data_IF_753999715387
#
_entry.id   IF_753999715387
#
_cell.length_a   1.000
_cell.length_b   1.000
_cell.length_c   1.000
_cell.angle_alpha   90.00
_cell.angle_beta   90.00
_cell.angle_gamma   90.00
#
_symmetry.space_group_name_H-M   'P 1'
#
loop_
_entity.id
_entity.type
_entity.pdbx_description
1 polymer ?
#
# COMPACT_ATOMS: atom_id res chain seq x y z
N UNK A 1 4.67 -1.73 -3.37
CA UNK A 1 3.50 -2.29 -4.56
C UNK A 1 3.11 -3.77 -3.86
N UNK A 2 2.26 -4.11 -3.67
CA UNK A 2 1.99 -5.29 -3.60
C UNK A 2 0.96 -5.97 -4.45
N UNK A 3 1.07 -6.91 -5.07
CA UNK A 3 0.15 -7.64 -6.15
C UNK A 3 0.53 -9.23 -6.34
N UNK A 4 -1.11 -10.02 -6.39
CA UNK A 4 -1.07 -11.41 -6.04
C UNK A 4 -0.35 -11.68 -7.68
N UNK A 5 0.48 -13.18 -7.17
CA UNK A 5 0.87 -13.62 -8.44
C UNK A 5 -0.42 -14.20 -9.09
N UNK A 6 -0.41 -13.43 -10.41
CA UNK A 6 -1.11 -14.11 -12.18
C UNK A 6 -1.33 -15.34 -12.24
N UNK A 7 0.40 -15.58 -12.73
CA UNK A 7 0.84 -16.54 -13.50
C UNK A 7 0.59 -17.90 -13.30
N UNK A 8 0.13 -18.19 -11.68
CA UNK A 8 -0.53 -19.43 -11.39
C UNK A 8 -1.59 -20.13 -11.75
N UNK A 9 -2.57 -18.63 -11.84
CA UNK A 9 -4.14 -19.52 -11.76
C UNK A 9 -4.66 -19.20 -13.03
N UNK A 10 -5.19 -19.99 -14.03
CA UNK A 10 -5.46 -20.24 -15.43
C UNK A 10 -7.17 -18.87 -15.17
N UNK A 11 -7.80 -18.93 -14.21
CA UNK A 11 -9.17 -18.22 -14.15
C UNK A 11 -8.64 -16.53 -14.32
N UNK A 12 -7.57 -16.46 -13.46
CA UNK A 12 -7.16 -14.68 -13.45
C UNK A 12 -6.42 -14.37 -14.45
N UNK A 13 -5.46 -15.04 -15.38
CA UNK A 13 -5.03 -15.20 -16.69
C UNK A 13 -6.06 -14.68 -17.53
N UNK A 14 -6.78 -15.62 -17.83
CA UNK A 14 -8.36 -14.86 -18.29
C UNK A 14 -9.21 -13.69 -18.14
N UNK A 15 -8.88 -13.83 -16.96
CA UNK A 15 -9.57 -12.44 -16.09
C UNK A 15 -8.90 -10.77 -17.07
N UNK A 16 -7.20 -11.41 -17.31
CA UNK A 16 -6.46 -10.46 -17.21
C UNK A 16 -6.22 -10.22 -18.78
N UNK A 17 -7.00 -11.27 -19.57
CA UNK A 17 -7.23 -11.25 -20.83
C UNK A 17 -8.39 -10.68 -21.79
N UNK A 18 -9.18 -11.06 -20.98
CA UNK A 18 -10.57 -10.37 -20.94
C UNK A 18 -10.42 -8.73 -20.85
N UNK A 19 -9.70 -8.21 -19.89
CA UNK A 19 -9.78 -6.97 -19.52
C UNK A 19 -8.87 -6.18 -20.74
N UNK A 20 -7.80 -6.95 -21.17
CA UNK A 20 -6.52 -6.56 -22.65
C UNK A 20 -7.81 -6.40 -23.76
N UNK A 21 -9.04 -6.97 -23.40
CA UNK A 21 -9.62 -6.89 -24.99
C UNK A 21 -10.71 -6.22 -24.88
N UNK A 22 -10.94 -5.40 -23.13
CA UNK A 22 -12.60 -4.54 -23.15
C UNK A 22 -12.06 -2.97 -23.74
N UNK A 23 -12.85 -2.59 -24.19
CA UNK A 23 -12.43 -0.98 -24.60
C UNK A 23 -12.53 0.03 -23.69
N UNK A 24 -11.53 0.85 -24.07
CA UNK A 24 -11.65 2.12 -22.80
C UNK A 24 -12.73 2.32 -21.48
N UNK A 25 -13.70 2.64 -22.42
CA UNK A 25 -15.12 2.53 -21.44
C UNK A 25 -15.16 1.84 -20.39
N UNK A 26 -15.08 0.76 -20.98
CA UNK A 26 -15.55 -0.94 -19.82
C UNK A 26 -14.43 -1.01 -19.14
N UNK A 27 -13.35 -0.84 -19.52
CA UNK A 27 -11.74 -0.63 -18.69
C UNK A 27 -11.65 0.48 -17.20
N UNK A 28 -12.57 1.51 -17.77
CA UNK A 28 -12.79 2.79 -16.60
C UNK A 28 -13.81 2.77 -15.96
N UNK A 29 -15.04 1.78 -16.07
CA UNK A 29 -15.77 1.42 -15.05
C UNK A 29 -15.35 0.35 -14.32
N UNK A 30 -14.63 -0.74 -14.58
CA UNK A 30 -13.87 -1.98 -13.94
C UNK A 30 -13.34 -1.28 -12.81
N UNK A 31 -12.03 -0.24 -13.54
CA UNK A 31 -11.28 0.14 -12.69
C UNK A 31 -12.21 1.24 -11.42
N UNK A 32 -12.94 1.73 -12.01
CA UNK A 32 -13.68 2.58 -10.99
C UNK A 32 -14.74 1.84 -10.01
N UNK A 33 -15.16 0.40 -10.42
CA UNK A 33 -15.86 -0.23 -9.46
C UNK A 33 -14.78 -0.89 -8.04
N UNK A 34 -13.49 -1.39 -8.95
CA UNK A 34 -12.19 -1.97 -8.28
C UNK A 34 -11.75 -1.28 -7.41
N UNK A 35 -12.15 0.02 -7.87
CA UNK A 35 -11.57 0.94 -6.05
C UNK A 35 -12.29 1.20 -5.25
N UNK A 36 -13.59 1.40 -5.85
CA UNK A 36 -14.99 1.38 -4.89
C UNK A 36 -15.10 0.81 -3.99
N UNK A 37 -14.70 -0.66 -4.82
CA UNK A 37 -15.13 -1.82 -3.67
C UNK A 37 -14.02 -2.18 -2.38
N UNK A 38 -12.39 -2.13 -2.98
CA UNK A 38 -11.65 -2.60 -2.79
C UNK A 38 -10.90 -1.64 -1.55
N UNK A 39 -10.86 -0.23 -2.29
CA UNK A 39 -10.31 0.64 -1.48
C UNK A 39 -10.07 0.56 -0.22
N UNK A 40 -11.98 0.53 0.82
CA UNK A 40 -12.26 1.01 1.97
C UNK A 40 -11.73 -0.37 2.47
N UNK A 41 -11.82 -1.68 2.05
CA UNK A 41 -11.32 -2.92 2.82
C UNK A 41 -10.11 -2.97 2.74
N UNK A 42 -8.75 -1.86 1.99
CA UNK A 42 -7.37 -1.99 2.42
C UNK A 42 -7.46 -1.15 3.32
N UNK A 43 -8.19 0.02 3.32
CA UNK A 43 -7.41 0.96 4.30
C UNK A 43 -8.06 0.44 6.01
N UNK A 44 -8.97 -0.16 5.79
CA UNK A 44 -9.33 -0.83 7.45
C UNK A 44 -8.67 -2.06 7.44
N UNK A 45 -8.21 -2.41 6.80
CA UNK A 45 -7.11 -3.88 7.17
C UNK A 45 -5.67 -3.22 7.43
N UNK A 46 -5.80 -1.94 6.85
CA UNK A 46 -4.12 -1.72 7.28
C UNK A 46 -3.98 -0.55 8.59
N UNK A 47 -5.42 0.00 8.73
CA UNK A 47 -5.93 1.14 9.77
C UNK A 47 -6.08 -0.17 10.97
N UNK A 48 -6.31 -1.25 11.36
CA UNK A 48 -6.56 -2.01 12.20
C UNK A 48 -5.20 -2.65 12.94
N UNK A 49 -4.16 -2.83 11.52
CA UNK A 49 -2.82 -3.48 12.04
C UNK A 49 -1.85 -2.16 12.17
N UNK A 50 -2.24 -0.88 11.85
CA UNK A 50 -1.52 0.38 12.29
C UNK A 50 -1.67 0.62 13.85
N UNK A 51 -0.86 -0.22 15.09
CA UNK A 51 -1.36 0.45 16.29
C UNK A 51 -0.29 1.65 16.90
N UNK A 52 0.55 2.46 16.33
CA UNK A 52 1.44 3.24 16.73
C UNK A 52 0.72 4.61 16.29
N UNK A 53 0.94 5.75 16.49
CA UNK A 53 1.25 7.15 16.27
C UNK A 53 1.56 7.14 14.41
N UNK A 54 3.34 6.77 14.96
CA UNK A 54 3.89 7.04 13.60
C UNK A 54 3.51 6.03 12.44
N UNK A 55 2.79 5.06 13.12
CA UNK A 55 2.05 4.31 11.86
C UNK A 55 1.14 4.88 10.60
N UNK A 56 0.68 5.33 11.64
CA UNK A 56 -0.07 6.48 11.32
C UNK A 56 -0.12 7.53 10.22
N UNK A 57 0.98 7.91 10.81
CA UNK A 57 1.67 8.97 10.35
C UNK A 57 2.47 8.91 9.07
N UNK A 58 3.17 7.52 9.10
CA UNK A 58 3.66 7.14 7.65
C UNK A 58 3.01 6.03 7.21
N UNK A 59 2.38 5.01 7.30
CA UNK A 59 1.59 4.05 6.48
C UNK A 59 0.57 4.47 5.48
N UNK A 60 -0.24 4.61 6.92
CA UNK A 60 -1.58 4.83 6.27
C UNK A 60 -1.56 6.28 5.23
N UNK A 61 -0.98 6.53 5.14
CA UNK A 61 -0.95 8.01 4.15
C UNK A 61 -0.76 7.72 2.66
N UNK A 62 -1.51 7.87 1.97
CA UNK A 62 -1.77 7.31 0.49
C UNK A 62 -2.05 5.84 0.09
N UNK A 63 -2.57 5.38 1.01
CA UNK A 63 -3.44 4.02 1.20
C UNK A 63 -4.47 4.16 0.42
N UNK A 64 -4.12 3.00 -0.96
CA UNK A 64 -5.84 2.87 -2.01
C UNK A 64 -4.50 1.80 -3.12
N UNK A 65 -6.04 1.14 -3.72
CA UNK A 65 -5.63 -0.03 -4.37
C UNK A 65 -5.60 1.01 -5.37
N UNK A 66 -4.36 0.58 -6.19
CA UNK A 66 -3.81 1.05 -7.99
C UNK A 66 -4.35 -0.14 -8.40
N UNK A 67 -5.81 0.63 -9.29
CA UNK A 67 -6.68 -0.44 -10.70
C UNK A 67 -5.80 -0.32 -11.12
N UNK A 68 -5.56 -1.55 -12.03
CA UNK A 68 -4.43 -2.00 -13.10
C UNK A 68 -4.43 -3.65 -13.52
N UNK A 69 -4.09 -3.88 -14.40
CA UNK A 69 -4.04 -5.47 -14.46
C UNK A 69 -2.71 -6.38 -14.19
N UNK A 70 -2.69 -6.60 -12.85
CA UNK A 70 -3.71 -6.69 -11.46
C UNK A 70 -3.62 -5.48 -11.26
N UNK A 71 -4.99 -5.39 -10.00
CA UNK A 71 -4.89 -4.23 -9.19
C UNK A 71 -4.02 -4.76 -8.07
N UNK A 72 -3.01 -3.48 -7.59
CA UNK A 72 -2.50 -3.65 -6.69
C UNK A 72 -2.94 -2.61 -5.38
N UNK A 73 -2.14 -3.37 -4.10
CA UNK A 73 -2.39 -2.65 -3.02
C UNK A 73 -0.75 -1.60 -2.83
N UNK A 74 -0.88 -0.63 -2.79
CA UNK A 74 -0.55 0.77 -2.25
C UNK A 74 -0.34 1.49 -0.98
N UNK A 75 0.73 1.30 -0.52
CA UNK A 75 0.11 2.21 0.72
C UNK A 75 1.98 3.13 1.30
N UNK A 76 1.56 4.16 2.00
CA UNK A 76 3.24 4.87 2.11
C UNK A 76 3.92 5.89 1.03
N UNK A 77 2.87 6.30 0.17
CA UNK A 77 2.75 6.50 -0.51
C UNK A 77 2.98 8.42 -0.77
N UNK A 78 2.72 9.19 0.10
CA UNK A 78 3.08 10.43 0.90
C UNK A 78 4.64 11.02 0.32
N UNK A 79 4.84 12.03 -0.05
CA UNK A 79 5.86 12.86 -0.25
C UNK A 79 5.92 13.90 0.74
N UNK A 80 4.82 14.08 1.51
CA UNK A 80 4.19 15.84 2.45
C UNK A 80 5.38 14.96 3.20
N UNK A 81 6.33 15.99 4.15
CA UNK A 81 7.08 15.91 5.06
C UNK A 81 6.29 15.98 6.07
N UNK A 82 6.38 15.32 7.23
CA UNK A 82 5.80 14.99 8.31
C UNK A 82 6.64 15.43 9.63
N UNK A 83 5.56 16.71 10.16
CA UNK A 83 6.14 17.62 10.62
C UNK A 83 7.53 18.86 10.18
N UNK A 84 8.34 19.48 11.03
CA UNK A 84 9.20 20.59 10.69
C UNK A 84 10.26 20.38 10.63
N UNK A 85 10.58 18.80 10.70
CA UNK A 85 11.61 18.35 11.05
C UNK A 85 12.34 17.25 9.55
N UNK A 86 11.59 17.01 8.59
CA UNK A 86 11.85 16.91 7.24
C UNK A 86 11.60 15.59 6.56
N UNK A 87 11.10 15.02 7.68
CA UNK A 87 10.78 13.67 6.98
C UNK A 87 9.67 12.81 6.47
N UNK A 88 10.01 12.13 4.93
CA UNK A 88 9.18 11.95 4.16
C UNK A 88 8.88 10.62 3.91
N UNK A 89 7.41 10.36 4.74
CA UNK A 89 6.44 9.11 4.91
C UNK A 89 7.14 8.26 3.70
N UNK A 90 6.90 8.25 2.33
CA UNK A 90 7.57 7.68 0.96
C UNK A 90 8.83 7.31 1.21
N UNK A 91 9.70 7.37 2.03
CA UNK A 91 11.51 7.60 2.10
C UNK A 91 11.60 6.63 3.48
N UNK A 92 10.91 7.05 4.37
CA UNK A 92 10.90 6.00 5.97
C UNK A 92 10.14 5.14 5.98
N UNK A 93 9.31 4.99 4.97
CA UNK A 93 8.25 3.91 5.62
C UNK A 93 8.99 2.41 5.99
N UNK A 94 9.82 2.24 5.11
CA UNK A 94 10.79 0.66 5.20
C UNK A 94 11.01 0.62 6.83
N UNK A 95 11.82 1.66 7.47
CA UNK A 95 11.81 1.60 8.84
C UNK A 95 10.68 1.77 9.54
N UNK A 96 9.77 1.93 9.54
CA UNK A 96 8.19 1.45 10.24
C UNK A 96 8.02 0.23 10.03
N UNK A 97 7.79 -0.35 8.74
CA UNK A 97 7.07 -1.16 8.85
C UNK A 97 7.83 -2.31 9.38
N UNK A 98 9.37 -2.39 8.85
CA UNK A 98 10.09 -3.44 9.23
C UNK A 98 10.91 -3.16 10.49
N UNK A 99 10.85 -1.75 11.06
CA UNK A 99 12.16 -1.40 12.42
C UNK A 99 13.56 -1.63 11.84
N UNK A 100 14.39 -1.33 12.59
CA UNK A 100 15.53 -1.43 13.07
C UNK A 100 15.90 -2.35 14.06
N UNK A 101 17.57 -2.70 14.28
CA UNK A 101 18.05 -2.91 15.24
C UNK A 101 18.07 -2.30 16.66
N UNK A 102 17.83 -2.37 17.78
CA UNK A 102 17.42 -1.65 18.59
C UNK A 102 18.94 -0.73 19.12
N UNK A 103 18.75 0.24 19.26
CA UNK A 103 20.01 0.72 20.15
C UNK A 103 21.40 1.34 19.25
N UNK A 104 21.08 1.96 18.54
CA UNK A 104 22.25 2.14 17.38
C UNK A 104 22.31 4.07 17.85
N UNK A 105 23.38 3.93 18.00
CA UNK A 105 23.73 5.09 18.66
C UNK A 105 24.50 6.26 17.56
N UNK A 106 23.97 7.13 17.12
CA UNK A 106 24.70 8.30 16.10
C UNK A 106 25.90 9.24 17.18
N UNK A 107 27.61 9.14 16.89
CA UNK A 107 28.26 10.42 17.55
C UNK A 107 28.09 11.19 16.14
N UNK A 108 28.42 12.42 16.32
CA UNK A 108 27.85 13.50 15.69
C UNK A 108 29.14 14.92 16.33
N UNK A 109 29.95 15.74 15.70
CA UNK A 109 30.00 16.93 15.80
C UNK A 109 29.17 17.59 16.04
N UNK A 110 28.74 18.36 16.93
CA UNK A 110 27.67 19.95 16.40
C UNK A 110 28.12 20.82 16.77
N UNK A 111 28.31 22.20 16.03
CA UNK A 111 29.03 23.75 16.04
C UNK A 111 27.52 24.27 17.41
N UNK A 112 28.05 24.66 17.92
CA UNK A 112 27.55 25.66 19.05
C UNK A 112 28.03 27.05 19.32
N UNK A 113 27.21 27.48 19.81
CA UNK A 113 27.54 29.11 20.37
C UNK A 113 28.88 29.26 20.78
N UNK A 114 29.52 27.85 21.63
CA UNK A 114 30.60 28.05 22.41
C UNK A 114 31.33 26.96 22.29
N UNK A 115 31.89 26.52 20.65
CA UNK A 115 32.53 25.90 20.04
C UNK A 115 31.61 24.44 19.55
N UNK A 116 32.56 23.72 19.11
CA UNK A 116 31.73 22.34 18.76
C UNK A 116 32.10 21.28 19.81
N UNK A 117 31.48 20.47 20.32
CA UNK A 117 30.80 19.23 21.02
C UNK A 117 30.51 18.24 20.15
N UNK A 118 31.10 16.79 20.55
CA UNK A 118 30.33 15.57 20.75
C UNK A 118 28.63 15.36 20.74
N UNK A 119 28.17 14.96 20.49
CA UNK A 119 26.51 14.70 20.60
C UNK A 119 26.52 13.12 20.52
N UNK A 120 26.09 12.21 21.37
CA UNK A 120 25.80 10.63 20.82
C UNK A 120 24.16 10.80 21.14
N UNK A 121 23.31 10.70 19.72
CA UNK A 121 22.48 10.24 20.13
C UNK A 121 21.75 8.76 19.58
N UNK A 122 20.74 8.12 20.02
CA UNK A 122 20.08 7.15 20.16
C UNK A 122 19.49 7.51 18.72
N UNK A 123 19.26 7.15 17.77
CA UNK A 123 18.84 7.83 16.46
C UNK A 123 17.64 6.40 15.86
N UNK A 124 17.52 5.25 16.67
CA UNK A 124 16.66 4.16 16.69
C UNK A 124 15.72 4.03 17.35
N UNK A 125 14.95 4.88 18.77
CA UNK A 125 14.66 5.11 20.06
C UNK A 125 13.16 5.31 19.84
N UNK A 126 12.88 5.99 18.43
CA UNK A 126 11.66 6.05 17.89
C UNK A 126 11.16 4.54 17.46
N UNK A 127 11.71 3.96 16.67
CA UNK A 127 11.71 3.23 15.26
C UNK A 127 10.71 2.02 16.13
N UNK A 128 10.25 0.69 15.19
CA UNK A 128 9.61 -0.18 16.02
C UNK A 128 10.83 -1.45 15.84
N UNK A 129 11.17 -2.40 16.88
CA UNK A 129 11.94 -3.91 16.41
C UNK A 129 12.26 -4.07 15.30
N UNK A 130 13.12 -4.94 14.75
CA UNK A 130 13.25 -5.47 13.78
C UNK A 130 11.92 -6.50 13.72
N UNK A 131 11.03 -6.15 12.33
CA UNK A 131 10.40 -7.46 12.10
C UNK A 131 10.82 -8.18 10.11
N UNK A 132 11.32 -9.03 10.23
CA UNK A 132 11.49 -9.92 8.31
C UNK A 132 10.18 -9.40 7.39
N UNK A 133 8.74 -10.03 8.48
CA UNK A 133 8.13 -10.04 7.70
C UNK A 133 6.86 -9.16 6.99
N UNK A 134 7.10 -7.85 8.00
CA UNK A 134 6.58 -6.43 7.91
C UNK A 134 5.67 -6.51 9.28
N UNK A 135 4.64 -5.65 9.46
CA UNK A 135 3.92 -5.36 11.16
C UNK A 135 2.63 -4.86 10.29
N UNK A 136 2.50 -4.69 9.86
CA UNK A 136 1.25 -3.61 9.49
C UNK A 136 0.95 -3.73 8.45
N UNK A 137 1.70 -3.57 6.95
CA UNK A 137 1.34 -3.67 5.57
C UNK A 137 1.37 -5.02 5.21
N UNK A 138 2.07 -5.53 5.20
CA UNK A 138 2.24 -7.38 4.69
C UNK A 138 1.09 -8.12 5.54
N UNK A 139 1.59 -8.16 6.89
CA UNK A 139 0.21 -8.82 7.23
C UNK A 139 -1.01 -8.29 6.84
N UNK A 140 -1.50 -6.94 6.59
CA UNK A 140 -2.93 -6.53 5.95
C UNK A 140 -2.85 -7.16 4.39
N UNK A 141 -2.22 -7.26 3.75
CA UNK A 141 -2.26 -7.88 2.57
C UNK A 141 -1.92 -9.54 2.15
N UNK A 142 -1.48 -9.94 3.08
CA UNK A 142 -1.59 -11.44 3.01
C UNK A 142 -3.31 -11.62 3.60
N UNK A 143 -4.21 -11.28 4.57
CA UNK A 143 -4.84 -11.24 4.71
C UNK A 143 -6.13 -10.78 3.49
N UNK A 144 -5.79 -9.54 3.13
CA UNK A 144 -6.61 -8.92 1.39
C UNK A 144 -6.18 -9.73 0.56
N UNK A 145 -5.08 -10.39 -0.01
CA UNK A 145 -5.13 -10.91 -1.07
C UNK A 145 -5.57 -12.18 -1.89
N UNK A 146 -6.35 -13.38 -0.93
CA UNK A 146 -7.05 -14.35 -1.85
C UNK A 146 -7.90 -13.94 -1.99
N UNK A 147 -8.74 -12.69 -1.16
CA UNK A 147 -10.36 -12.12 -1.21
C UNK A 147 -10.19 -11.37 -2.96
N UNK A 148 -8.82 -10.61 -2.47
CA UNK A 148 -8.69 -9.46 -3.92
C UNK A 148 -8.92 -10.14 -5.50
N UNK A 149 -8.31 -11.53 -5.67
CA UNK A 149 -8.43 -12.36 -6.70
C UNK A 149 -9.56 -12.56 -7.42
N UNK A 150 -10.29 -13.28 -6.07
CA UNK A 150 -11.84 -13.46 -6.57
C UNK A 150 -12.98 -11.90 -6.72
N UNK A 151 -12.80 -11.42 -5.66
CA UNK A 151 -13.76 -10.23 -6.09
C UNK A 151 -13.17 -9.44 -7.53
N UNK A 152 -12.41 -9.35 -7.50
CA UNK A 152 -11.60 -8.74 -9.05
C UNK A 152 -12.39 -9.58 -10.05
N UNK A 153 -12.31 -10.89 -10.13
CA UNK A 153 -12.48 -11.61 -11.40
C UNK A 153 -14.61 -11.38 -11.09
N UNK A 154 -14.90 -11.45 -10.27
CA UNK A 154 -16.31 -10.81 -9.96
C UNK A 154 -16.66 -9.63 -10.35
N UNK A 155 -16.03 -8.78 -10.06
CA UNK A 155 -16.40 -7.36 -10.41
C UNK A 155 -16.27 -7.22 -12.25
N UNK A 156 -15.24 -8.12 -12.53
CA UNK A 156 -14.92 -8.17 -14.53
C UNK A 156 -15.97 -9.18 -15.21
N UNK A 157 -16.35 -9.91 -14.32
CA UNK A 157 -17.45 -10.46 -15.08
C UNK A 157 -18.82 -9.57 -14.92
N UNK A 158 -18.96 -9.05 -13.51
CA UNK A 158 -20.20 -8.32 -13.63
C UNK A 158 -20.42 -7.36 -14.37
N UNK A 159 -19.26 -6.24 -14.84
CA UNK A 159 -19.97 -5.52 -15.38
C UNK A 159 -19.36 -5.65 -16.91
N UNK A 160 -18.75 -6.68 -17.67
CA UNK A 160 -19.16 -7.29 -19.04
C UNK A 160 -20.85 -7.95 -19.22
N UNK A 161 -20.92 -8.27 -18.24
CA UNK A 161 -22.71 -8.65 -18.15
C UNK A 161 -23.67 -7.34 -18.41
N UNK A 162 -23.24 -6.29 -17.46
CA UNK A 162 -24.08 -5.35 -17.38
C UNK A 162 -23.81 -4.08 -19.10
N UNK A 163 -23.00 -4.80 -19.68
CA UNK A 163 -22.24 -4.01 -20.89
C UNK A 163 -22.97 -4.83 -21.75
N UNK A 164 -23.11 -6.21 -22.02
CA UNK A 164 -23.91 -6.79 -22.54
C UNK A 164 -25.43 -6.85 -22.82
N UNK A 165 -26.32 -6.71 -21.65
CA UNK A 165 -27.38 -5.78 -21.30
C UNK A 165 -27.70 -4.35 -21.91
N UNK A 166 -26.95 -3.51 -21.78
CA UNK A 166 -27.30 -2.42 -21.72
C UNK A 166 -26.86 -2.46 -23.60
N UNK A 167 -25.79 -3.23 -24.47
CA UNK A 167 -26.05 -2.96 -26.03
C UNK A 167 -26.89 -4.11 -26.65
N UNK A 168 -27.86 -5.12 -25.81
CA UNK A 168 -28.99 -5.24 -26.16
C UNK A 168 -30.32 -4.80 -25.75
N UNK A 169 -30.37 -3.79 -25.47
CA UNK A 169 -31.46 -2.88 -25.48
C UNK A 169 -31.44 -1.94 -26.04
N UNK A 170 -30.73 -1.72 -27.17
CA UNK A 170 -31.18 -1.35 -28.85
C UNK A 170 -31.60 -1.72 -29.61
#
# INVERSE_FOLDING_TARGET
MLSPSVRDDRALAAVVLALKAADKQLKADINKATRDTMNPVWRTLTAANARRPLDQAVLLKGVRIAAGNPPAAVAATSKRLLGGHGQVPAEWWAAVEFGVTADHRQTYSRRGRRGSHQVTRNVTANLPPRYRTGRVLYPAFAELSPRMGSLWAQIVVKKYAEAIEAGGRE
#
